data_IF_103437174841
#
_entry.id   IF_103437174841
#
_cell.length_a   1.000
_cell.length_b   1.000
_cell.length_c   1.000
_cell.angle_alpha   90.00
_cell.angle_beta   90.00
_cell.angle_gamma   90.00
#
_symmetry.space_group_name_H-M   'P 1'
#
loop_
_entity.id
_entity.type
_entity.pdbx_description
1 polymer ?
#
# COMPACT_ATOMS: atom_id res chain seq x y z
N UNK A 1 -34.25 6.19 11.12
CA UNK A 1 -33.01 5.06 11.07
C UNK A 1 -31.70 5.77 11.11
N UNK A 2 -30.91 5.56 12.11
CA UNK A 2 -29.61 6.11 12.06
C UNK A 2 -28.66 5.63 10.55
N UNK A 3 -28.14 7.13 9.99
CA UNK A 3 -27.09 6.40 8.84
C UNK A 3 -26.12 5.98 9.55
N UNK A 4 -25.58 4.44 8.87
CA UNK A 4 -24.44 4.30 8.90
C UNK A 4 -23.47 4.84 8.00
N UNK A 5 -21.86 5.45 8.13
CA UNK A 5 -21.42 5.65 7.61
C UNK A 5 -20.33 4.77 7.12
N UNK A 6 -20.55 4.23 6.05
CA UNK A 6 -18.62 3.21 5.74
C UNK A 6 -17.54 3.87 6.25
N UNK A 7 -16.89 4.91 5.92
CA UNK A 7 -15.92 5.59 5.98
C UNK A 7 -15.93 6.58 7.12
N UNK A 8 -15.64 7.02 8.21
CA UNK A 8 -15.16 7.79 9.18
C UNK A 8 -14.12 8.68 9.47
N UNK A 9 -13.66 9.50 8.85
CA UNK A 9 -12.26 9.98 9.59
C UNK A 9 -12.21 10.55 10.98
N UNK A 10 -11.34 9.96 12.02
CA UNK A 10 -11.31 10.52 13.33
C UNK A 10 -10.75 11.05 13.53
N UNK A 11 -10.54 12.94 13.78
CA UNK A 11 -10.21 14.11 14.07
C UNK A 11 -11.15 14.31 15.48
N UNK A 12 -10.36 14.72 16.08
CA UNK A 12 -10.37 15.56 17.20
C UNK A 12 -9.47 16.42 17.63
N UNK A 13 -9.70 16.96 19.11
CA UNK A 13 -8.97 18.29 19.84
C UNK A 13 -7.79 18.26 19.40
N UNK A 14 -7.06 16.77 20.08
CA UNK A 14 -5.64 16.96 19.98
C UNK A 14 -4.78 16.78 18.28
N UNK A 15 -5.74 16.55 17.03
CA UNK A 15 -4.88 16.66 15.91
C UNK A 15 -5.24 18.03 15.46
N UNK A 16 -7.04 18.71 15.80
CA UNK A 16 -6.64 20.03 15.77
C UNK A 16 -5.72 21.10 16.59
N UNK A 17 -5.69 20.18 17.58
CA UNK A 17 -4.24 21.57 18.25
C UNK A 17 -2.79 21.06 17.57
N UNK A 18 -2.72 20.28 17.29
CA UNK A 18 -1.16 19.65 17.01
C UNK A 18 -1.31 20.42 15.75
N UNK A 19 -1.89 20.31 14.65
CA UNK A 19 -2.04 21.32 13.49
C UNK A 19 -1.64 23.05 13.57
N UNK A 20 -2.63 23.59 14.72
CA UNK A 20 -2.32 24.77 14.93
C UNK A 20 -1.14 25.34 15.33
N UNK A 21 -0.07 24.59 16.00
CA UNK A 21 0.77 24.41 16.04
C UNK A 21 1.90 24.85 15.34
N UNK A 22 1.55 23.61 14.12
CA UNK A 22 2.63 23.83 13.06
C UNK A 22 2.53 24.62 12.03
N UNK A 23 1.04 25.66 11.97
CA UNK A 23 0.86 26.43 11.19
C UNK A 23 1.28 27.63 12.07
N UNK A 24 1.47 27.65 13.07
CA UNK A 24 1.84 28.82 14.01
C UNK A 24 3.52 28.85 13.73
N UNK A 25 4.53 27.76 13.38
CA UNK A 25 5.44 27.63 12.94
C UNK A 25 5.92 28.45 11.50
N UNK A 26 5.07 28.80 11.00
CA UNK A 26 5.27 28.94 9.41
C UNK A 26 5.62 28.12 8.04
N UNK A 27 6.54 26.98 9.17
CA UNK A 27 6.74 26.34 7.92
C UNK A 27 6.15 25.15 7.71
N UNK A 28 4.98 25.36 6.46
CA UNK A 28 4.19 24.31 5.97
C UNK A 28 4.61 23.15 5.02
N UNK A 29 5.80 23.24 4.89
CA UNK A 29 6.90 22.08 4.04
C UNK A 29 7.23 21.10 4.05
N UNK A 30 7.96 20.17 3.81
CA UNK A 30 8.88 19.13 4.42
C UNK A 30 9.59 19.73 5.33
N UNK A 31 9.73 19.55 6.67
CA UNK A 31 9.92 20.08 7.64
C UNK A 31 10.50 19.12 8.85
N UNK A 32 10.55 19.51 10.22
CA UNK A 32 10.74 18.80 11.50
C UNK A 32 9.83 17.67 11.35
N UNK A 33 8.38 17.98 11.46
CA UNK A 33 7.52 17.09 12.02
C UNK A 33 7.26 15.87 10.27
N UNK A 34 7.88 16.08 9.38
CA UNK A 34 7.51 14.89 8.34
C UNK A 34 8.35 14.02 8.85
N UNK A 35 9.91 14.59 9.41
CA UNK A 35 11.09 13.80 9.82
C UNK A 35 10.67 13.29 11.11
N UNK A 36 9.94 13.88 12.03
CA UNK A 36 9.69 13.44 12.82
C UNK A 36 8.74 11.74 12.71
N UNK A 37 7.96 11.82 11.88
CA UNK A 37 6.77 11.12 11.38
C UNK A 37 7.54 9.97 11.14
N UNK A 38 7.92 10.04 9.62
CA UNK A 38 9.50 9.19 9.27
C UNK A 38 10.37 8.38 10.33
N UNK A 39 11.02 8.60 11.14
CA UNK A 39 11.36 8.01 12.60
C UNK A 39 10.65 7.40 13.51
N UNK A 40 9.36 7.65 13.79
CA UNK A 40 8.23 6.91 14.47
C UNK A 40 8.40 5.75 13.24
N UNK A 41 8.10 6.04 12.26
CA UNK A 41 7.78 5.14 11.64
C UNK A 41 8.95 3.79 11.67
N UNK A 42 9.72 3.85 11.22
CA UNK A 42 11.56 3.65 11.00
C UNK A 42 11.28 2.74 12.75
N UNK A 43 11.69 3.38 13.17
CA UNK A 43 11.10 2.47 15.23
C UNK A 43 9.97 1.53 14.81
N UNK A 44 8.99 1.52 14.79
CA UNK A 44 7.44 1.36 14.84
C UNK A 44 7.71 -0.20 13.95
N UNK A 45 7.90 -0.19 12.72
CA UNK A 45 8.24 -0.97 11.45
C UNK A 45 9.32 -1.59 11.24
N UNK A 46 10.57 -1.37 12.70
CA UNK A 46 11.89 -1.55 12.70
C UNK A 46 12.39 -1.65 11.29
N UNK A 47 12.36 -0.58 10.59
CA UNK A 47 12.68 -0.65 8.87
C UNK A 47 14.21 0.31 9.14
N UNK A 48 15.01 0.08 8.42
CA UNK A 48 16.32 1.05 8.38
C UNK A 48 15.54 2.30 7.65
N UNK A 49 14.84 2.67 6.47
CA UNK A 49 14.14 3.67 6.08
C UNK A 49 12.82 3.95 5.99
N UNK A 50 11.83 5.43 6.26
CA UNK A 50 11.20 5.81 5.73
C UNK A 50 10.79 6.99 5.17
N UNK A 51 9.94 7.29 4.02
CA UNK A 51 9.61 7.91 3.34
C UNK A 51 8.05 8.49 3.18
N UNK A 52 7.94 9.89 3.70
CA UNK A 52 6.58 10.12 3.86
C UNK A 52 6.79 10.85 2.22
N UNK A 53 5.43 10.29 1.46
CA UNK A 53 4.77 10.97 0.37
C UNK A 53 3.31 11.65 0.58
N UNK A 54 2.98 11.76 -0.91
CA UNK A 54 2.01 12.70 -0.71
C UNK A 54 0.68 12.28 -0.31
N UNK A 55 0.30 10.83 -1.38
CA UNK A 55 -0.42 9.90 -1.00
C UNK A 55 -0.40 8.83 -1.04
N UNK A 56 -1.02 7.76 -0.62
CA UNK A 56 -1.22 6.03 -1.23
C UNK A 56 -0.84 5.87 -2.34
N UNK A 57 -1.28 6.33 -3.57
CA UNK A 57 -1.31 6.27 -4.84
C UNK A 57 0.12 6.44 -5.29
N UNK A 58 0.65 7.48 -4.63
CA UNK A 58 2.41 7.84 -5.23
C UNK A 58 3.10 6.65 -4.53
N UNK A 59 2.65 6.86 -3.45
CA UNK A 59 4.09 5.58 -3.01
C UNK A 59 3.87 4.18 -3.37
N UNK A 60 2.57 3.64 -3.77
CA UNK A 60 2.62 2.58 -4.73
C UNK A 60 3.21 2.66 -6.27
N UNK A 61 3.22 3.89 -6.58
CA UNK A 61 4.05 4.35 -7.80
C UNK A 61 5.13 4.18 -7.82
N UNK A 62 5.71 4.85 -6.49
CA UNK A 62 7.22 5.15 -6.26
C UNK A 62 7.70 3.72 -6.06
N UNK A 63 6.94 2.62 -4.96
CA UNK A 63 8.00 1.39 -4.88
C UNK A 63 7.68 0.70 -6.01
N UNK A 64 7.19 0.79 -7.03
CA UNK A 64 7.15 -0.25 -8.51
C UNK A 64 8.20 0.55 -9.14
N UNK A 65 8.47 1.61 -8.98
CA UNK A 65 10.13 2.52 -10.09
C UNK A 65 10.76 1.82 -9.26
N UNK A 66 10.84 2.20 -7.80
CA UNK A 66 12.04 2.06 -7.17
C UNK A 66 12.90 0.26 -7.33
N UNK A 67 11.47 -0.64 -7.78
CA UNK A 67 11.90 -1.84 -8.03
C UNK A 67 12.00 -2.31 -9.59
N UNK A 68 12.12 -1.04 -10.32
CA UNK A 68 12.74 -1.29 -11.58
C UNK A 68 11.19 -2.30 -12.84
N UNK A 69 10.24 -1.81 -11.90
CA UNK A 69 8.82 -2.46 -12.33
C UNK A 69 8.19 -1.54 -13.83
N UNK A 70 8.33 -1.94 -14.66
CA UNK A 70 7.50 -0.81 -15.69
C UNK A 70 6.89 -1.66 -17.15
N UNK A 71 7.17 -1.21 -18.43
CA UNK A 71 6.87 -1.96 -19.47
C UNK A 71 6.96 -3.33 -19.96
N UNK A 72 6.42 -4.24 -20.15
CA UNK A 72 6.34 -5.59 -19.87
C UNK A 72 6.03 -6.56 -18.69
N UNK A 73 6.63 -5.71 -17.97
CA UNK A 73 6.16 -6.58 -16.88
C UNK A 73 5.03 -6.98 -15.91
N UNK A 74 4.22 -7.41 -15.14
CA UNK A 74 3.06 -7.92 -14.79
C UNK A 74 3.01 -7.67 -13.10
N UNK A 75 2.00 -7.13 -12.25
CA UNK A 75 1.92 -6.85 -11.39
C UNK A 75 0.36 -7.30 -10.56
N UNK A 76 0.59 -8.42 -9.94
CA UNK A 76 -1.16 -9.03 -9.34
C UNK A 76 -1.05 -7.76 -8.34
N UNK A 77 -2.42 -7.90 -8.38
CA UNK A 77 -3.37 -7.30 -7.64
C UNK A 77 -4.96 -7.87 -7.25
N UNK A 78 -5.72 -7.73 -5.72
CA UNK A 78 -6.97 -8.51 -5.83
C UNK A 78 -7.74 -7.60 -6.52
N UNK A 79 -9.23 -8.29 -6.92
CA UNK A 79 -9.99 -7.94 -7.35
C UNK A 79 -11.10 -6.80 -6.27
N UNK A 80 -10.56 -6.75 -5.38
CA UNK A 80 -11.32 -6.21 -4.26
C UNK A 80 -10.02 -4.99 -3.20
N UNK A 81 -10.33 -3.97 -4.12
CA UNK A 81 -9.43 -3.11 -3.16
C UNK A 81 -9.35 -1.55 -3.58
N UNK A 82 -8.77 -0.63 -3.03
CA UNK A 82 -9.21 0.90 -3.64
C UNK A 82 -8.17 0.89 -4.73
N UNK A 83 -8.86 1.89 -5.83
CA UNK A 83 -8.40 1.69 -7.36
C UNK A 83 -7.28 2.38 -7.27
N UNK A 84 -6.45 3.08 -6.37
CA UNK A 84 -5.25 2.98 -6.19
C UNK A 84 -4.18 2.35 -6.60
N UNK A 85 -4.41 0.41 -5.94
CA UNK A 85 -3.76 -0.30 -6.25
C UNK A 85 -3.54 -0.91 -7.59
N UNK A 86 -4.30 -0.38 -8.69
CA UNK A 86 -4.39 -0.91 -9.90
C UNK A 86 -4.20 -0.11 -10.67
N UNK A 87 -4.22 1.71 -10.28
CA UNK A 87 -3.59 2.54 -10.46
C UNK A 87 -2.15 2.93 -10.71
N UNK A 88 -1.73 3.14 -9.76
CA UNK A 88 -0.23 2.54 -9.92
C UNK A 88 0.65 2.26 -10.47
N UNK A 89 0.22 0.36 -10.80
CA UNK A 89 0.82 -0.35 -11.74
C UNK A 89 0.44 0.26 -13.18
N UNK A 90 -0.98 0.82 -13.51
CA UNK A 90 -0.88 1.25 -14.54
C UNK A 90 0.04 3.15 -14.98
N UNK A 91 0.45 3.50 -13.98
CA UNK A 91 1.04 4.71 -13.72
C UNK A 91 2.75 4.13 -14.06
N UNK A 92 2.79 3.06 -13.22
CA UNK A 92 4.52 2.92 -13.59
C UNK A 92 4.62 1.94 -15.57
N UNK A 93 4.22 2.14 -15.66
CA UNK A 93 3.79 1.48 -16.76
C UNK A 93 3.36 -0.02 -16.96
N UNK A 94 3.07 -0.71 -16.20
CA UNK A 94 3.45 -2.73 -16.14
C UNK A 94 2.06 -2.83 -16.50
N UNK A 95 1.29 -3.81 -16.62
CA UNK A 95 0.26 -4.68 -16.31
C UNK A 95 -0.32 -5.20 -15.17
N UNK A 96 -1.41 -4.53 -14.68
CA UNK A 96 -2.60 -5.21 -13.65
C UNK A 96 -2.80 -6.54 -14.03
N UNK A 97 -2.38 -7.13 -12.96
CA UNK A 97 -2.75 -9.10 -13.32
C UNK A 97 -3.68 -9.31 -12.08
N UNK A 98 -5.41 -9.18 -12.28
CA UNK A 98 -6.11 -9.39 -11.30
C UNK A 98 -6.18 -10.62 -11.01
N UNK A 99 -6.10 -10.84 -9.79
CA UNK A 99 -6.33 -11.96 -8.86
C UNK A 99 -7.53 -11.99 -7.71
N UNK A 100 -8.20 -12.96 -7.72
CA UNK A 100 -9.46 -13.47 -6.64
C UNK A 100 -9.16 -12.90 -5.53
N UNK A 101 -10.23 -12.97 -4.52
CA UNK A 101 -10.09 -12.89 -3.16
C UNK A 101 -10.69 -13.96 -2.66
N UNK A 102 -10.17 -14.41 -1.25
CA UNK A 102 -10.87 -15.42 -0.46
C UNK A 102 -12.04 -14.97 0.43
N UNK A 103 -13.23 -15.33 0.00
CA UNK A 103 -14.36 -14.43 0.69
C UNK A 103 -14.51 -14.98 1.96
N UNK A 104 -13.55 -15.14 2.68
CA UNK A 104 -13.97 -15.23 4.09
C UNK A 104 -13.47 -13.89 5.08
N UNK A 105 -12.12 -13.42 4.01
CA UNK A 105 -11.39 -12.48 5.25
C UNK A 105 -10.55 -11.56 3.93
N UNK A 106 -11.39 -11.62 2.80
CA UNK A 106 -11.17 -10.57 1.67
C UNK A 106 -9.74 -10.23 1.03
N UNK A 107 -8.76 -11.08 1.29
CA UNK A 107 -7.09 -11.45 1.11
C UNK A 107 -7.59 -11.75 -0.01
N UNK A 108 -6.27 -11.78 -0.88
CA UNK A 108 -5.73 -13.01 -2.09
C UNK A 108 -5.75 -14.24 -2.00
N UNK A 109 -6.65 -14.30 -2.83
CA UNK A 109 -6.83 -16.03 -2.93
C UNK A 109 -5.75 -16.56 -3.41
N UNK A 110 -4.75 -17.37 -2.00
CA UNK A 110 -3.22 -18.24 -2.73
C UNK A 110 -3.36 -18.90 -3.39
N UNK A 111 -4.82 -19.94 -4.03
CA UNK A 111 -4.60 -20.31 -4.85
C UNK A 111 -4.92 -20.29 -6.05
N UNK A 112 -6.13 -19.12 -6.20
CA UNK A 112 -5.85 -18.33 -7.63
C UNK A 112 -4.49 -17.60 -8.08
N UNK A 113 -3.68 -17.07 -7.33
CA UNK A 113 -2.67 -16.40 -7.73
C UNK A 113 -1.20 -17.51 -8.25
N UNK A 114 -1.74 -18.36 -6.89
CA UNK A 114 -0.82 -19.60 -7.87
C UNK A 114 -0.69 -19.84 -8.96
N UNK A 115 -1.99 -19.95 -9.49
CA UNK A 115 -2.41 -20.00 -10.77
C UNK A 115 -2.26 -19.19 -11.80
N UNK A 116 -2.30 -17.81 -11.68
CA UNK A 116 -1.78 -16.44 -12.65
C UNK A 116 -0.15 -16.18 -12.70
N UNK A 117 0.42 -16.56 -12.23
CA UNK A 117 1.79 -16.56 -11.93
C UNK A 117 2.74 -16.49 -13.73
N UNK A 118 3.24 -15.82 -14.08
CA UNK A 118 3.68 -15.57 -15.35
C UNK A 118 5.41 -15.53 -15.33
N UNK A 119 6.00 -15.97 -16.35
CA UNK A 119 7.16 -15.49 -16.65
C UNK A 119 7.66 -13.86 -16.02
N UNK A 120 6.48 -12.99 -16.68
CA UNK A 120 5.98 -11.78 -16.94
C UNK A 120 5.76 -10.57 -15.49
N UNK A 121 5.35 -11.97 -14.53
CA UNK A 121 5.05 -11.32 -12.96
C UNK A 121 6.28 -11.20 -12.34
N UNK A 122 6.42 -9.70 -11.63
CA UNK A 122 7.65 -8.98 -11.25
C UNK A 122 7.49 -8.75 -9.77
N UNK A 123 5.77 -8.46 -9.61
CA UNK A 123 5.45 -8.02 -7.74
C UNK A 123 3.87 -8.25 -7.75
N UNK A 124 3.82 -8.39 -6.67
CA UNK A 124 2.21 -8.67 -6.06
C UNK A 124 1.99 -7.41 -4.79
N UNK A 125 0.70 -6.70 -4.85
CA UNK A 125 0.47 -6.07 -4.27
C UNK A 125 -0.85 -6.36 -3.18
N UNK A 126 -0.38 -6.84 -2.07
CA UNK A 126 -1.33 -7.34 -1.29
C UNK A 126 -1.92 -6.31 -0.33
N UNK A 127 -3.28 -6.25 -0.53
CA UNK A 127 -4.31 -5.52 0.31
C UNK A 127 -4.68 -5.81 1.51
N UNK A 128 -4.85 -5.14 2.98
CA UNK A 128 -5.28 -5.37 4.13
C UNK A 128 -6.30 -4.88 4.23
N UNK A 129 -7.08 -5.76 3.94
CA UNK A 129 -9.02 -4.73 3.67
C UNK A 129 -9.55 -4.62 4.44
N UNK A 130 -10.22 -3.79 5.59
CA UNK A 130 -10.76 -3.49 6.70
C UNK A 130 -10.21 -4.21 7.92
N UNK A 131 -9.13 -3.95 7.76
CA UNK A 131 -8.41 -5.23 9.30
C UNK A 131 -8.34 -6.19 9.08
N UNK A 132 -8.43 -6.84 8.03
CA UNK A 132 -7.85 -8.70 7.64
C UNK A 132 -6.91 -8.60 6.87
N UNK A 133 -5.75 -9.59 7.81
CA UNK A 133 -4.49 -9.39 7.12
C UNK A 133 -4.37 -10.46 6.23
N UNK A 134 -3.54 -10.32 4.90
CA UNK A 134 -3.43 -11.19 4.02
C UNK A 134 -2.25 -12.37 4.65
N UNK A 135 -2.44 -13.62 4.52
CA UNK A 135 -1.15 -14.66 5.31
C UNK A 135 0.01 -13.95 4.06
N UNK A 136 0.59 -13.37 4.50
CA UNK A 136 2.18 -12.97 4.34
C UNK A 136 2.91 -13.97 4.45
N UNK A 137 3.18 -14.95 5.16
CA UNK A 137 4.29 -15.98 5.34
C UNK A 137 4.08 -16.80 4.36
N UNK A 138 2.66 -17.54 3.34
CA UNK A 138 2.63 -18.15 2.83
C UNK A 138 3.13 -17.50 1.24
N UNK A 139 2.56 -16.01 0.69
CA UNK A 139 2.82 -15.37 0.07
C UNK A 139 4.17 -14.87 -0.35
N UNK A 140 4.80 -14.44 0.81
CA UNK A 140 6.58 -14.26 1.29
C UNK A 140 7.26 -15.52 0.66
N UNK A 141 6.54 -16.78 0.77
CA UNK A 141 7.38 -18.22 0.51
C UNK A 141 7.36 -17.89 -1.22
N UNK A 142 6.10 -18.26 -1.25
CA UNK A 142 5.80 -18.22 -2.97
C UNK A 142 7.01 -17.19 -3.77
N UNK A 143 6.80 -16.12 -2.91
CA UNK A 143 6.87 -14.92 -3.76
C UNK A 143 9.18 -15.39 -3.96
N UNK A 144 9.22 -15.57 -2.70
CA UNK A 144 10.96 -15.58 -2.84
C UNK A 144 11.32 -16.34 -3.51
N UNK A 145 10.33 -18.03 -3.87
CA UNK A 145 10.98 -18.97 -4.98
C UNK A 145 10.83 -18.74 -6.28
N UNK A 146 9.45 -17.69 -6.57
CA UNK A 146 9.56 -16.95 -7.90
C UNK A 146 10.71 -16.28 -8.31
N UNK A 147 10.84 -15.46 -7.09
CA UNK A 147 11.95 -13.89 -7.51
C UNK A 147 10.76 -12.81 -7.42
N UNK A 148 9.34 -12.79 -6.88
CA UNK A 148 8.45 -11.76 -7.36
C UNK A 148 8.42 -11.37 -5.86
N UNK A 149 8.64 -9.88 -6.31
CA UNK A 149 8.95 -8.82 -5.33
C UNK A 149 7.24 -8.34 -4.35
#
# INVERSE_FOLDING_TARGET
MKKIIQIEPWIGLDESNYIKQVVNKTFLTEATETKRFEDKIKKKFKSKYALAVSNWTNGLYMSLKALNIGKGDEVIVPNVTFIATVNSVIMAGATPVICEIDEKNLSLDINHFKKIISKKTKAVIPVHLYGYCCNLDILNRICSKKKIK
#
